data_IF_520154176428
#
_entry.id   IF_520154176428
#
_cell.length_a   1.000
_cell.length_b   1.000
_cell.length_c   1.000
_cell.angle_alpha   90.00
_cell.angle_beta   90.00
_cell.angle_gamma   90.00
#
_symmetry.space_group_name_H-M   'P 1'
#
loop_
_entity.id
_entity.type
_entity.pdbx_description
1 polymer ?
#
# COMPACT_ATOMS: atom_id res chain seq x y z
N UNK A 1 -29.99 16.38 -5.19
CA UNK A 1 -29.49 15.81 -4.36
C UNK A 1 -28.08 15.62 -4.86
N UNK A 2 -27.06 16.71 -4.09
CA UNK A 2 -25.62 16.19 -4.54
C UNK A 2 -25.52 14.48 -4.29
N UNK A 3 -25.18 13.76 -4.80
CA UNK A 3 -24.88 12.65 -4.61
C UNK A 3 -23.45 12.52 -3.88
N UNK A 4 -22.93 12.28 -2.69
CA UNK A 4 -21.16 12.44 -2.23
C UNK A 4 -21.11 10.96 -3.07
N UNK A 5 -20.10 10.92 -3.95
CA UNK A 5 -19.32 9.77 -4.91
C UNK A 5 -17.42 9.87 -4.34
N UNK A 6 -17.72 8.55 -4.14
CA UNK A 6 -15.93 8.63 -3.38
C UNK A 6 -15.45 7.32 -4.07
N UNK A 7 -14.08 7.46 -4.60
CA UNK A 7 -13.35 6.38 -5.05
C UNK A 7 -12.59 5.88 -4.42
N UNK A 8 -12.41 4.67 -4.06
CA UNK A 8 -11.10 4.66 -2.78
C UNK A 8 -9.96 3.59 -4.28
N UNK A 9 -9.17 4.09 -4.03
CA UNK A 9 -8.17 3.14 -5.14
C UNK A 9 -6.98 2.45 -4.34
N UNK A 10 -6.55 1.28 -4.11
CA UNK A 10 -6.52 0.64 -3.02
C UNK A 10 -5.31 -0.72 -3.97
N UNK A 11 -4.35 -0.45 -4.01
CA UNK A 11 -3.34 -1.28 -4.81
C UNK A 11 -1.85 -0.87 -4.41
N UNK A 12 -1.35 -2.12 -5.00
CA UNK A 12 0.29 -2.03 -4.86
C UNK A 12 1.33 -3.55 -3.98
N UNK A 13 0.58 -3.88 -3.29
CA UNK A 13 0.88 -5.41 -1.90
C UNK A 13 1.32 -6.18 -3.16
N UNK A 14 0.93 -6.28 -4.01
CA UNK A 14 1.60 -7.69 -5.18
C UNK A 14 2.62 -6.71 -6.09
N UNK A 15 2.27 -5.33 -6.56
CA UNK A 15 3.13 -4.77 -7.49
C UNK A 15 4.74 -4.40 -6.52
N UNK A 16 5.11 -4.74 -5.05
CA UNK A 16 6.07 -4.93 -4.70
C UNK A 16 6.63 -6.59 -4.05
N UNK A 17 6.25 -7.22 -5.39
CA UNK A 17 7.34 -8.50 -5.33
C UNK A 17 8.86 -8.23 -6.08
N UNK A 18 9.26 -8.69 -5.33
CA UNK A 18 10.87 -8.54 -5.66
C UNK A 18 11.03 -9.09 -7.39
N UNK A 19 11.82 -8.09 -8.13
CA UNK A 19 12.00 -8.44 -9.89
C UNK A 19 12.59 -9.83 -9.81
N UNK A 20 13.13 -10.55 -9.04
CA UNK A 20 14.03 -12.01 -9.38
C UNK A 20 13.17 -13.39 -8.61
N UNK A 21 12.07 -12.48 -7.70
CA UNK A 21 11.24 -13.76 -7.08
C UNK A 21 10.42 -14.39 -8.76
N UNK A 22 10.26 -15.81 -8.26
CA UNK A 22 9.15 -16.36 -9.23
C UNK A 22 7.88 -16.47 -9.04
N UNK A 23 7.86 -14.86 -9.09
CA UNK A 23 6.25 -14.43 -9.78
C UNK A 23 6.16 -13.55 -10.25
N UNK A 24 5.26 -13.61 -11.52
CA UNK A 24 5.27 -12.36 -12.58
C UNK A 24 4.13 -10.89 -12.10
N UNK A 25 4.17 -10.55 -11.34
CA UNK A 25 3.43 -9.78 -10.13
C UNK A 25 4.57 -8.37 -9.99
N UNK A 26 5.48 -8.27 -10.17
CA UNK A 26 6.73 -7.18 -9.98
C UNK A 26 6.77 -6.26 -11.01
N UNK A 27 5.90 -5.04 -10.55
CA UNK A 27 5.97 -3.74 -11.26
C UNK A 27 6.77 -2.46 -10.71
N UNK A 28 8.03 -2.25 -11.79
CA UNK A 28 9.20 -1.14 -10.89
C UNK A 28 8.52 -0.06 -10.63
N UNK A 29 8.48 0.95 -9.38
CA UNK A 29 8.10 1.85 -8.52
C UNK A 29 7.50 3.22 -9.55
N UNK A 30 8.29 3.03 -10.89
CA UNK A 30 7.63 4.46 -11.39
C UNK A 30 6.27 4.37 -12.35
N UNK A 31 6.21 3.04 -12.76
CA UNK A 31 5.46 2.15 -13.15
C UNK A 31 4.10 1.94 -12.52
N UNK A 32 4.77 1.80 -11.21
CA UNK A 32 3.54 1.35 -10.14
C UNK A 32 3.12 3.10 -10.33
N UNK A 33 3.54 3.92 -10.12
CA UNK A 33 3.10 5.49 -10.11
C UNK A 33 2.17 5.78 -11.02
N UNK A 34 2.41 5.40 -12.24
CA UNK A 34 1.87 5.58 -13.49
C UNK A 34 0.91 4.52 -13.97
N UNK A 35 0.22 3.80 -13.62
CA UNK A 35 -0.80 2.82 -13.58
C UNK A 35 -1.82 3.36 -12.44
N UNK A 36 -1.05 3.86 -11.45
CA UNK A 36 -2.13 4.32 -10.43
C UNK A 36 -2.93 5.72 -10.77
N UNK A 37 -2.37 6.90 -11.49
CA UNK A 37 -2.79 7.40 -12.02
C UNK A 37 -3.61 7.33 -13.48
N UNK A 38 -3.00 6.41 -14.29
CA UNK A 38 -3.82 5.90 -15.95
C UNK A 38 -5.31 5.03 -14.97
N UNK A 39 -5.11 4.88 -13.78
CA UNK A 39 -6.47 3.94 -13.24
C UNK A 39 -7.43 5.08 -12.80
N UNK A 40 -7.05 6.20 -12.11
CA UNK A 40 -7.90 7.26 -12.13
C UNK A 40 -8.39 8.21 -13.15
N UNK A 41 -7.21 8.53 -13.89
CA UNK A 41 -7.59 9.10 -15.06
C UNK A 41 -8.42 8.38 -16.22
N UNK A 42 -9.40 7.43 -16.10
CA UNK A 42 -9.14 6.14 -17.04
C UNK A 42 -10.76 6.33 -17.24
N UNK A 43 -11.71 6.00 -18.02
CA UNK A 43 -13.14 6.53 -17.97
C UNK A 43 -13.90 5.83 -17.08
N UNK A 44 -13.62 4.68 -16.52
CA UNK A 44 -13.94 4.23 -15.29
C UNK A 44 -13.92 5.42 -13.95
N UNK A 45 -13.01 5.69 -14.40
CA UNK A 45 -13.29 7.34 -12.78
C UNK A 45 -13.85 8.57 -13.55
N UNK A 46 -13.52 8.86 -14.55
CA UNK A 46 -13.96 10.19 -15.24
C UNK A 46 -15.25 10.70 -15.13
N UNK A 47 -16.37 9.95 -15.14
CA UNK A 47 -17.19 10.31 -14.56
C UNK A 47 -17.84 10.49 -13.43
N UNK A 48 -17.23 10.06 -12.67
CA UNK A 48 -17.64 10.22 -10.84
C UNK A 48 -16.88 11.73 -10.73
N UNK A 49 -15.30 11.83 -11.20
CA UNK A 49 -15.05 12.84 -10.85
C UNK A 49 -15.43 14.36 -11.59
N UNK A 50 -16.09 14.33 -12.94
CA UNK A 50 -16.76 15.28 -13.60
C UNK A 50 -18.34 15.72 -12.18
N UNK A 51 -18.50 14.34 -11.93
CA UNK A 51 -19.51 14.71 -10.90
C UNK A 51 -19.15 15.24 -9.60
N UNK A 52 -17.99 15.79 -9.41
CA UNK A 52 -17.12 16.20 -8.21
C UNK A 52 -16.63 14.96 -7.06
N UNK A 53 -16.68 13.66 -7.63
CA UNK A 53 -16.16 12.69 -6.52
C UNK A 53 -14.74 12.38 -6.14
N UNK A 54 -14.87 12.65 -5.13
CA UNK A 54 -13.34 12.56 -4.11
C UNK A 54 -12.66 11.02 -4.63
N UNK A 55 -11.46 11.20 -4.96
CA UNK A 55 -10.51 9.71 -5.04
C UNK A 55 -9.74 9.95 -3.79
N UNK A 56 -10.12 9.06 -2.84
CA UNK A 56 -9.11 8.50 -1.90
C UNK A 56 -8.01 6.94 -2.22
N UNK A 57 -6.46 8.01 -2.74
CA UNK A 57 -5.67 6.50 -2.36
C UNK A 57 -5.23 5.65 -1.36
N UNK A 58 -4.95 4.46 -0.83
CA UNK A 58 -4.59 3.76 0.15
C UNK A 58 -3.34 3.39 0.08
N UNK A 59 -2.59 3.86 0.60
CA UNK A 59 -1.21 2.72 0.78
C UNK A 59 -1.55 1.46 0.88
N UNK A 60 -0.32 0.58 0.38
CA UNK A 60 -0.53 -1.08 0.49
C UNK A 60 -0.24 -1.56 1.98
N UNK A 61 -0.36 -2.17 2.42
CA UNK A 61 0.06 -2.60 3.44
C UNK A 61 0.61 -2.73 4.33
N UNK A 62 1.32 -2.74 5.02
CA UNK A 62 2.65 -3.40 5.28
C UNK A 62 2.96 -4.96 5.42
N UNK A 63 4.08 -5.47 4.89
CA UNK A 63 4.83 -6.58 5.06
C UNK A 63 5.11 -7.25 6.16
N UNK A 64 5.06 -8.60 6.65
CA UNK A 64 5.68 -9.44 7.82
C UNK A 64 6.42 -10.03 7.13
N UNK A 65 7.74 -10.44 6.61
CA UNK A 65 8.59 -11.55 6.10
C UNK A 65 8.69 -12.84 7.38
N UNK A 66 8.13 -12.11 8.54
CA UNK A 66 8.33 -13.69 9.25
C UNK A 66 6.72 -14.73 9.26
N UNK A 67 5.98 -13.90 8.53
CA UNK A 67 4.68 -14.67 8.36
C UNK A 67 4.47 -14.99 7.08
N UNK A 68 5.04 -13.97 5.80
CA UNK A 68 4.88 -14.17 4.65
C UNK A 68 6.50 -14.78 3.71
N UNK A 69 7.29 -14.77 4.63
CA UNK A 69 8.44 -15.63 3.86
C UNK A 69 9.41 -14.27 3.00
N UNK A 70 10.73 -14.20 2.95
CA UNK A 70 11.65 -13.00 1.92
C UNK A 70 11.81 -13.67 0.66
N UNK A 71 11.70 -14.59 0.12
CA UNK A 71 11.54 -15.00 -1.11
C UNK A 71 10.87 -14.14 -2.44
N UNK A 72 9.30 -13.53 -1.86
CA UNK A 72 8.70 -13.04 -2.36
C UNK A 72 8.94 -11.41 -2.42
N UNK A 73 8.84 -10.98 -1.50
CA UNK A 73 8.51 -9.50 -0.93
C UNK A 73 9.69 -9.35 0.31
N UNK A 74 9.73 -8.11 0.35
CA UNK A 74 10.33 -7.66 1.74
C UNK A 74 9.54 -6.52 2.13
N UNK A 75 9.56 -6.29 3.69
CA UNK A 75 8.71 -5.09 4.56
C UNK A 75 9.96 -3.66 3.91
N UNK A 76 10.85 -3.46 3.95
CA UNK A 76 11.69 -2.49 3.31
C UNK A 76 11.31 -2.21 1.41
N UNK A 77 10.85 -3.36 0.57
CA UNK A 77 10.30 -2.68 -0.75
C UNK A 77 8.85 -2.05 -0.55
N UNK A 78 8.45 -2.99 0.37
CA UNK A 78 6.77 -2.76 0.25
C UNK A 78 6.42 -1.76 0.95
N UNK A 79 7.53 -0.85 1.94
CA UNK A 79 7.02 0.87 2.50
C UNK A 79 7.70 1.38 1.74
N UNK A 80 8.54 1.38 0.56
CA UNK A 80 8.82 2.23 -1.10
C UNK A 80 7.07 2.81 -1.76
N UNK A 81 6.90 1.39 -1.93
CA UNK A 81 5.01 0.96 -2.60
C UNK A 81 4.46 2.00 -1.68
N UNK A 82 4.12 2.17 -0.51
CA UNK A 82 3.48 3.14 0.23
C UNK A 82 3.37 4.41 0.14
N UNK A 83 5.10 4.82 0.32
CA UNK A 83 5.49 6.23 -0.37
C UNK A 83 5.20 6.58 -1.84
N UNK A 84 5.41 5.54 -2.23
CA UNK A 84 4.91 6.11 -3.94
C UNK A 84 3.31 6.49 -4.16
N UNK A 85 2.44 5.33 -3.73
CA UNK A 85 1.39 5.97 -3.23
C UNK A 85 0.83 7.68 -2.65
N UNK A 86 1.49 7.70 -1.39
CA UNK A 86 1.48 8.58 -0.88
C UNK A 86 1.97 10.01 -2.15
N UNK A 87 3.17 9.72 -2.59
CA UNK A 87 3.72 10.37 -4.10
C UNK A 87 2.26 10.84 -4.84
N UNK A 88 2.04 10.08 -5.52
CA UNK A 88 0.85 9.70 -6.64
C UNK A 88 -0.35 10.52 -5.97
N UNK A 89 -0.87 10.57 -4.55
CA UNK A 89 -2.12 11.33 -3.92
C UNK A 89 -1.89 12.97 -3.96
N UNK A 90 -0.42 13.02 -3.41
CA UNK A 90 0.21 14.32 -3.08
C UNK A 90 0.24 15.40 -4.30
N UNK A 91 1.01 14.44 -5.45
CA UNK A 91 1.31 15.24 -7.04
C UNK A 91 -0.01 14.94 -7.57
N UNK A 92 -1.06 14.26 -6.97
CA UNK A 92 -2.24 14.43 -8.14
C UNK A 92 -3.78 14.89 -7.67
N UNK A 93 -3.18 15.58 -6.18
CA UNK A 93 -4.24 16.43 -5.51
C UNK A 93 -5.24 15.88 -5.13
N UNK A 94 -5.06 14.26 -4.84
CA UNK A 94 -6.26 13.52 -4.08
C UNK A 94 -5.85 13.00 -2.87
N UNK A 95 -7.07 12.52 -2.46
CA UNK A 95 -7.03 12.76 -0.56
C UNK A 95 -6.17 10.89 -0.50
N UNK A 96 -5.42 11.29 0.49
CA UNK A 96 -4.43 10.18 0.93
C UNK A 96 -4.92 9.17 2.42
N UNK A 97 -5.19 8.03 2.10
CA UNK A 97 -5.34 7.64 3.44
C UNK A 97 -3.83 6.28 3.31
N UNK A 98 -2.98 7.13 4.84
CA UNK A 98 -1.96 6.20 4.91
C UNK A 98 -1.33 4.79 5.79
N UNK A 99 -2.94 4.15 5.41
CA UNK A 99 -2.81 2.79 5.88
C UNK A 99 -1.32 1.50 6.69
N UNK A 100 -0.46 2.19 5.48
CA UNK A 100 0.83 1.77 6.07
C UNK A 100 1.34 2.22 7.47
N UNK A 101 1.34 3.35 7.74
CA UNK A 101 1.83 4.19 8.94
C UNK A 101 1.23 4.05 10.07
N UNK A 102 -0.61 3.92 9.85
CA UNK A 102 -1.04 3.20 10.79
C UNK A 102 -1.11 2.18 11.61
N UNK A 103 -1.04 1.31 10.71
CA UNK A 103 -0.51 -0.33 10.99
C UNK A 103 0.93 -0.19 11.63
N UNK A 104 1.76 0.07 11.41
CA UNK A 104 3.21 0.29 12.11
C UNK A 104 3.32 0.76 13.33
N UNK A 105 2.38 2.26 13.14
CA UNK A 105 2.30 2.84 14.59
C UNK A 105 1.66 1.90 15.55
N UNK A 106 0.42 1.82 15.20
CA UNK A 106 -0.20 1.01 16.09
C UNK A 106 0.49 -0.72 16.60
N UNK A 107 1.42 -0.87 15.88
CA UNK A 107 2.69 -1.85 16.14
C UNK A 107 3.54 -1.49 16.95
N UNK A 108 3.55 -0.22 17.63
CA UNK A 108 4.31 0.37 17.80
C UNK A 108 5.59 0.86 17.33
N UNK A 109 5.83 0.94 16.33
CA UNK A 109 7.11 1.25 15.75
C UNK A 109 6.76 2.57 15.23
N UNK A 110 7.83 3.38 15.53
CA UNK A 110 8.39 4.86 15.42
C UNK A 110 9.40 5.36 14.29
N UNK A 111 9.26 6.34 13.54
CA UNK A 111 9.62 7.05 12.50
C UNK A 111 11.47 6.89 12.94
N UNK A 112 12.60 5.88 11.98
CA UNK A 112 13.97 5.97 12.60
C UNK A 112 14.08 4.76 12.77
N UNK A 113 12.75 3.83 13.98
CA UNK A 113 13.11 2.24 14.08
C UNK A 113 13.56 1.72 13.19
N UNK A 114 14.15 0.21 13.66
CA UNK A 114 14.32 -0.96 12.91
C UNK A 114 12.85 -1.57 12.52
N UNK A 115 12.51 -1.56 11.24
CA UNK A 115 11.03 -2.05 10.40
C UNK A 115 10.80 -3.05 10.85
N UNK A 116 9.93 -3.21 11.59
CA UNK A 116 8.98 -4.34 12.25
C UNK A 116 8.28 -4.92 11.06
N UNK A 117 8.48 -6.23 10.95
CA UNK A 117 8.43 -7.37 9.84
C UNK A 117 9.18 -7.43 8.82
N UNK A 118 10.81 -7.01 9.10
CA UNK A 118 12.47 -7.44 9.02
C UNK A 118 12.58 -8.39 9.06
N UNK A 119 12.81 -9.44 8.44
CA UNK A 119 13.27 -11.13 9.37
C UNK A 119 14.10 -10.99 9.75
N UNK A 120 15.29 -9.14 9.98
CA UNK A 120 16.41 -9.22 11.14
C UNK A 120 15.89 -8.57 12.04
N UNK A 121 14.32 -8.07 12.30
CA UNK A 121 14.52 -7.08 13.28
C UNK A 121 13.15 -8.32 14.32
N UNK A 122 13.59 -8.43 15.91
CA UNK A 122 12.41 -9.24 16.27
C UNK A 122 11.13 -9.00 15.84
N UNK A 123 10.07 -10.47 16.29
CA UNK A 123 9.01 -9.92 15.47
C UNK A 123 8.11 -9.59 16.73
N UNK A 124 7.28 -8.93 15.85
CA UNK A 124 5.83 -7.80 16.76
C UNK A 124 4.75 -8.42 16.68
N UNK A 125 4.09 -9.08 18.19
CA UNK A 125 3.13 -9.93 17.79
C UNK A 125 1.75 -8.49 16.99
N UNK A 126 1.86 -7.33 17.72
CA UNK A 126 0.83 -6.50 17.44
C UNK A 126 0.47 -6.48 15.92
N UNK A 127 1.84 -6.12 15.11
CA UNK A 127 1.90 -6.72 13.93
C UNK A 127 1.43 -7.69 12.98
N UNK A 128 1.64 -8.77 13.48
CA UNK A 128 1.49 -10.13 13.21
C UNK A 128 -0.51 -10.18 13.31
N UNK A 129 -0.78 -9.72 14.38
CA UNK A 129 -2.00 -9.55 14.48
C UNK A 129 -2.85 -9.10 13.27
N UNK A 130 -2.18 -7.94 13.19
CA UNK A 130 -2.87 -7.07 12.01
C UNK A 130 -3.07 -7.77 10.26
N UNK A 131 -2.14 -8.85 10.46
CA UNK A 131 -2.08 -9.11 8.76
C UNK A 131 -2.34 -10.79 8.78
N UNK A 132 -3.37 -11.07 9.71
CA UNK A 132 -3.46 -12.66 10.36
C UNK A 132 -4.17 -12.98 9.73
N UNK A 133 -4.12 -13.90 8.95
CA UNK A 133 -5.69 -14.26 8.31
C UNK A 133 -6.86 -14.83 9.28
N UNK A 134 -7.94 -14.98 9.20
CA UNK A 134 -9.18 -14.64 9.95
C UNK A 134 -9.33 -16.59 10.77
N UNK A 135 -8.37 -16.99 9.66
CA UNK A 135 -8.17 -18.72 10.57
C UNK A 135 -7.06 -18.71 11.52
N UNK A 136 -6.31 -17.66 11.76
CA UNK A 136 -4.93 -17.48 12.56
C UNK A 136 -5.68 -16.28 14.07
N UNK A 137 -6.41 -16.13 14.19
CA UNK A 137 -7.14 -15.15 15.42
C UNK A 137 -7.91 -15.95 16.24
#
# INVERSE_FOLDING_TARGET
>A
MIESDCKVLWFGANDAVLPKANRSQYIPINKYKENLNAIIESPAFEGHLKRGAKVIVVSPPPFNEHQGGTEGRLAVETKKYAEAAGEVARDGGYEFLDLWSDCMKFAGWEQGDPLLGDINVPTSRKLGSLLASADEI
#
